data_IF_955831131519
#
_entry.id   IF_955831131519
#
_cell.length_a   1.000
_cell.length_b   1.000
_cell.length_c   1.000
_cell.angle_alpha   90.00
_cell.angle_beta   90.00
_cell.angle_gamma   90.00
#
_symmetry.space_group_name_H-M   'P 1'
#
loop_
_entity.id
_entity.type
_entity.pdbx_description
1 polymer ?
#
# COMPACT_ATOMS: atom_id res chain seq x y z
N UNK A 1 -2.89 7.56 4.70
CA UNK A 1 -1.61 7.38 3.88
C UNK A 1 -0.41 6.91 4.64
N UNK A 2 -0.63 6.18 4.75
CA UNK A 2 0.57 5.23 5.15
C UNK A 2 0.32 4.19 4.03
N UNK A 3 1.30 4.65 2.84
CA UNK A 3 1.30 3.66 1.48
C UNK A 3 2.96 4.17 1.18
N UNK A 4 3.19 3.28 -0.07
CA UNK A 4 4.19 3.03 -0.64
C UNK A 4 3.89 4.49 -2.10
N UNK A 5 4.95 5.34 -2.34
CA UNK A 5 4.56 6.60 -3.18
C UNK A 5 4.09 5.86 -4.41
N UNK A 6 4.20 5.28 -4.96
CA UNK A 6 3.25 4.88 -6.16
C UNK A 6 2.00 4.70 -6.46
N UNK A 7 1.41 4.50 -4.89
CA UNK A 7 -0.04 5.28 -4.65
C UNK A 7 -0.40 6.42 -5.41
N UNK A 8 0.47 7.32 -5.00
CA UNK A 8 0.10 8.84 -5.11
C UNK A 8 0.48 9.49 -6.60
N UNK A 9 1.79 9.15 -7.04
CA UNK A 9 2.24 9.14 -8.23
C UNK A 9 1.39 10.01 -8.84
N UNK A 10 0.67 8.71 -9.66
CA UNK A 10 -0.06 8.47 -10.86
C UNK A 10 -1.17 10.17 -10.82
N UNK A 11 -1.31 9.97 -9.69
CA UNK A 11 -2.85 11.37 -8.70
C UNK A 11 -2.10 12.53 -9.55
N UNK A 12 -0.95 12.62 -9.09
CA UNK A 12 0.36 14.04 -9.35
C UNK A 12 0.47 14.00 -11.09
N UNK A 13 0.75 12.92 -11.83
CA UNK A 13 1.17 13.06 -12.97
C UNK A 13 0.00 13.73 -13.80
N UNK A 14 -1.16 12.92 -13.28
CA UNK A 14 -2.70 13.70 -13.83
C UNK A 14 -2.86 15.31 -13.28
N UNK A 15 -1.89 15.56 -13.45
CA UNK A 15 -2.31 16.96 -11.96
C UNK A 15 -3.29 17.11 -10.98
N UNK A 16 -3.93 15.96 -10.65
CA UNK A 16 -4.77 15.84 -9.36
C UNK A 16 -3.91 16.79 -8.31
N UNK A 17 -4.68 16.99 -7.13
CA UNK A 17 -4.11 17.68 -6.05
C UNK A 17 -4.79 16.67 -4.94
N UNK A 18 -3.80 16.28 -4.22
CA UNK A 18 -3.99 14.76 -2.58
C UNK A 18 -4.39 15.18 -2.17
N UNK A 19 -5.59 15.17 -1.43
CA UNK A 19 -5.92 14.83 0.35
C UNK A 19 -5.51 13.83 0.99
N UNK A 20 -4.52 13.72 2.03
CA UNK A 20 -4.12 12.15 2.94
C UNK A 20 -5.59 12.51 3.78
N UNK A 21 -5.83 10.85 3.70
CA UNK A 21 -6.21 10.50 5.12
C UNK A 21 -5.65 10.04 5.77
N UNK A 22 -5.82 9.62 7.19
CA UNK A 22 -5.09 9.44 8.34
C UNK A 22 -4.89 7.79 8.11
N UNK A 23 -4.66 7.18 8.80
CA UNK A 23 -4.74 5.57 9.15
C UNK A 23 -5.44 5.36 10.74
N UNK A 24 -5.72 4.19 10.64
CA UNK A 24 -6.76 3.82 12.22
C UNK A 24 -5.56 2.83 12.81
N UNK A 25 -5.69 2.75 13.83
CA UNK A 25 -5.09 1.62 15.20
C UNK A 25 -5.06 0.23 14.93
N UNK A 26 -6.13 -0.20 14.24
CA UNK A 26 -6.88 -0.95 14.38
C UNK A 26 -6.54 -2.00 13.13
N UNK A 27 -6.43 -1.45 11.81
CA UNK A 27 -5.71 -2.17 10.94
C UNK A 27 -4.46 -1.44 10.29
N UNK A 28 -3.97 -0.40 11.01
CA UNK A 28 -2.80 0.56 10.16
C UNK A 28 -3.28 0.83 8.62
N UNK A 29 -3.91 0.67 7.94
CA UNK A 29 -4.86 1.02 6.62
C UNK A 29 -5.67 2.30 7.07
N UNK A 30 -6.31 2.99 5.63
CA UNK A 30 -6.99 4.14 5.77
C UNK A 30 -8.10 4.03 6.69
N UNK A 31 -8.23 5.01 7.36
CA UNK A 31 -9.53 5.58 8.73
C UNK A 31 -10.89 5.83 7.84
N UNK A 32 -11.46 4.70 7.54
CA UNK A 32 -13.16 4.85 7.33
C UNK A 32 -13.98 6.16 7.61
N UNK A 33 -13.52 6.85 8.95
CA UNK A 33 -14.09 8.20 9.61
C UNK A 33 -13.66 8.86 9.30
N UNK A 34 -12.27 8.76 9.08
CA UNK A 34 -11.20 10.42 8.63
C UNK A 34 -11.77 10.53 6.95
N UNK A 35 -12.14 9.12 6.05
CA UNK A 35 -12.53 9.38 5.13
C UNK A 35 -14.08 9.98 4.59
N UNK A 36 -14.80 9.71 5.75
CA UNK A 36 -16.24 10.26 5.46
C UNK A 36 -15.98 11.68 5.82
N UNK A 37 -15.33 12.26 7.43
CA UNK A 37 -15.01 13.38 7.19
C UNK A 37 -14.23 14.12 6.22
N UNK A 38 -13.18 13.45 5.52
CA UNK A 38 -12.28 14.40 4.00
C UNK A 38 -13.83 14.74 3.20
N UNK A 39 -14.54 13.78 2.96
CA UNK A 39 -15.87 14.24 2.03
C UNK A 39 -16.87 15.04 2.44
N UNK A 40 -16.96 15.68 3.96
CA UNK A 40 -17.51 16.20 4.55
C UNK A 40 -16.81 18.06 4.31
N UNK A 41 -15.32 18.05 4.07
CA UNK A 41 -14.40 18.96 3.79
C UNK A 41 -13.96 19.67 2.16
N UNK A 42 -14.36 18.20 1.70
CA UNK A 42 -13.99 18.20 -0.01
C UNK A 42 -14.91 17.82 -0.37
N UNK A 43 -16.17 17.84 -0.38
CA UNK A 43 -17.24 17.60 -1.47
C UNK A 43 -17.29 17.38 -2.99
N UNK A 44 -16.53 17.78 -3.19
CA UNK A 44 -16.22 17.86 -4.66
C UNK A 44 -15.08 16.94 -5.40
N UNK A 45 -14.59 16.00 -4.15
CA UNK A 45 -13.64 14.81 -4.50
C UNK A 45 -14.55 13.56 -5.51
N UNK A 46 -13.70 13.26 -6.08
CA UNK A 46 -14.32 11.87 -7.42
C UNK A 46 -13.61 10.72 -7.41
N UNK A 47 -12.35 10.72 -6.78
CA UNK A 47 -11.78 9.31 -7.05
C UNK A 47 -10.83 9.37 -5.53
N UNK A 48 -11.03 8.52 -4.99
CA UNK A 48 -9.90 7.44 -3.81
C UNK A 48 -9.10 6.38 -4.10
N UNK A 49 -8.12 6.80 -3.97
CA UNK A 49 -7.14 5.68 -3.77
C UNK A 49 -7.21 4.99 -1.98
N UNK A 50 -7.41 3.50 -2.42
CA UNK A 50 -6.75 2.86 -1.12
C UNK A 50 -6.00 1.75 -1.21
N UNK A 51 -4.76 1.81 -0.33
CA UNK A 51 -3.75 0.72 -0.51
C UNK A 51 -4.00 0.00 0.68
N UNK A 52 -3.81 -1.16 0.28
CA UNK A 52 -3.64 -2.60 1.55
C UNK A 52 -2.39 -2.89 2.15
N UNK A 53 -2.20 -2.11 3.19
CA UNK A 53 -0.75 -2.02 3.75
C UNK A 53 -0.37 -2.94 3.74
N UNK A 54 1.08 -3.42 3.54
CA UNK A 54 1.94 -4.82 3.97
C UNK A 54 1.21 -5.87 3.72
N UNK A 55 -0.15 -6.15 2.81
CA UNK A 55 -0.45 -7.51 2.55
C UNK A 55 -1.62 -8.00 3.70
N UNK A 56 -1.60 -6.82 4.71
CA UNK A 56 -2.65 -6.56 5.77
C UNK A 56 -4.29 -5.46 5.52
N UNK A 57 -4.95 -6.29 4.79
CA UNK A 57 -6.40 -5.59 4.54
C UNK A 57 -6.87 -4.49 5.69
N UNK A 58 -7.24 -3.67 5.03
CA UNK A 58 -8.07 -2.52 6.16
C UNK A 58 -9.51 -2.83 5.95
N UNK A 59 -10.47 -1.78 6.37
CA UNK A 59 -11.93 -2.30 5.96
C UNK A 59 -12.20 -1.39 4.43
N UNK A 60 -12.08 -2.33 3.47
CA UNK A 60 -11.59 -1.42 2.24
C UNK A 60 -13.37 -1.93 1.91
N UNK A 61 -13.92 -2.79 2.30
CA UNK A 61 -15.36 -3.18 2.25
C UNK A 61 -16.46 -1.83 2.40
N UNK A 62 -16.07 -1.20 3.57
CA UNK A 62 -16.11 0.06 3.99
C UNK A 62 -15.98 0.73 3.27
N UNK A 63 -14.64 1.39 3.32
CA UNK A 63 -14.16 2.49 2.26
C UNK A 63 -14.97 2.36 0.99
N UNK A 64 -15.34 1.21 0.21
CA UNK A 64 -16.11 1.66 -0.93
C UNK A 64 -17.45 1.89 -1.08
N UNK A 65 -18.47 1.45 0.25
CA UNK A 65 -19.14 1.77 0.95
C UNK A 65 -19.72 3.61 0.67
N UNK A 66 -18.39 4.17 1.76
CA UNK A 66 -18.47 5.57 1.45
C UNK A 66 -17.98 5.88 0.62
N UNK A 67 -17.53 5.74 -0.88
CA UNK A 67 -17.04 6.02 -2.13
C UNK A 67 -18.43 6.55 -2.75
N UNK A 68 -19.42 5.15 -3.27
CA UNK A 68 -20.60 5.09 -3.52
C UNK A 68 -21.71 5.85 -2.93
N UNK A 69 -21.70 6.15 -1.45
CA UNK A 69 -22.37 7.14 -1.03
C UNK A 69 -22.22 8.52 -1.47
N UNK A 70 -21.05 8.69 -1.52
CA UNK A 70 -20.41 10.57 -1.88
C UNK A 70 -20.26 9.91 -3.22
N UNK A 71 -20.63 9.08 -3.98
CA UNK A 71 -20.58 9.20 -5.47
C UNK A 71 -18.89 9.27 -6.37
N UNK A 72 -17.91 8.62 -5.60
CA UNK A 72 -16.54 8.44 -6.11
C UNK A 72 -15.95 7.15 -6.48
N UNK A 73 -15.20 7.17 -6.96
CA UNK A 73 -14.83 5.99 -7.81
C UNK A 73 -13.43 5.79 -6.71
N UNK A 74 -13.56 4.59 -6.51
CA UNK A 74 -12.72 3.83 -5.53
C UNK A 74 -11.26 3.21 -6.70
N UNK A 75 -9.92 3.52 -6.44
CA UNK A 75 -9.04 2.36 -6.85
C UNK A 75 -8.24 1.91 -5.71
N UNK A 76 -8.53 0.65 -5.74
CA UNK A 76 -8.14 -0.21 -4.79
C UNK A 76 -6.63 -0.10 -5.55
N UNK A 77 -5.32 -0.23 -4.39
CA UNK A 77 -4.21 -0.38 -4.45
C UNK A 77 -3.36 -1.76 -3.79
N UNK A 78 -3.93 -2.72 -3.94
CA UNK A 78 -3.53 -4.22 -3.67
C UNK A 78 -2.21 -4.85 -4.34
N UNK A 79 -1.33 -3.56 -4.84
CA UNK A 79 -0.17 -4.25 -4.53
C UNK A 79 0.88 -5.14 -4.12
N UNK A 80 0.18 -5.17 -3.06
CA UNK A 80 0.70 -6.21 -2.03
C UNK A 80 -0.49 -7.16 -1.19
N UNK A 81 -1.12 -6.80 -1.94
CA UNK A 81 -2.07 -7.82 -1.21
C UNK A 81 -2.88 -8.99 -2.00
N UNK A 82 -1.98 -9.65 -2.73
CA UNK A 82 -2.29 -10.54 -3.61
C UNK A 82 -2.31 -11.70 -2.65
N UNK A 83 -3.97 -12.46 -3.19
CA UNK A 83 -4.47 -13.60 -2.12
C UNK A 83 -4.68 -13.56 -0.71
N UNK A 84 -4.81 -12.01 0.10
CA UNK A 84 -5.41 -11.47 0.63
C UNK A 84 -6.70 -11.51 0.20
N UNK A 85 -7.56 -11.61 1.51
CA UNK A 85 -9.63 -11.63 1.33
C UNK A 85 -9.66 -10.37 2.43
N UNK A 86 -10.71 -10.14 2.42
CA UNK A 86 -11.90 -9.32 3.45
C UNK A 86 -13.49 -10.10 3.36
N UNK A 87 -13.59 -11.48 4.77
CA UNK A 87 -14.73 -11.99 4.49
C UNK A 87 -14.50 -13.11 3.25
N UNK A 88 -13.61 -13.61 2.95
CA UNK A 88 -13.35 -14.39 1.87
C UNK A 88 -13.45 -13.90 0.78
N UNK A 89 -13.78 -12.55 0.25
CA UNK A 89 -13.61 -11.92 -1.11
C UNK A 89 -12.45 -11.68 -1.09
N UNK A 90 -11.25 -11.58 -2.14
CA UNK A 90 -10.03 -11.47 -2.80
C UNK A 90 -9.97 -9.79 -3.02
N UNK A 91 -8.78 -9.36 -2.25
CA UNK A 91 -8.14 -8.01 -2.42
C UNK A 91 -7.73 -7.81 -3.89
N UNK A 92 -7.95 -6.49 -4.15
CA UNK A 92 -8.03 -6.10 -5.68
C UNK A 92 -9.16 -6.52 -6.45
N UNK A 93 -10.46 -6.99 -5.75
CA UNK A 93 -11.80 -7.03 -6.31
C UNK A 93 -13.09 -5.68 -5.89
N UNK A 94 -12.49 -5.20 -4.80
CA UNK A 94 -12.99 -4.19 -4.00
C UNK A 94 -13.22 -2.98 -5.15
N UNK A 95 -12.61 -2.39 -5.61
CA UNK A 95 -12.29 -1.26 -6.46
C UNK A 95 -12.78 -1.31 -7.68
N UNK A 96 -13.29 0.02 -7.90
CA UNK A 96 -13.86 -0.26 -9.39
C UNK A 96 -12.66 -0.23 -10.25
N UNK A 97 -11.26 0.26 -10.06
CA UNK A 97 -10.51 -0.33 -10.40
C UNK A 97 -9.45 -0.55 -9.62
N UNK A 98 -8.36 -1.26 -10.02
CA UNK A 98 -7.74 -2.50 -8.83
C UNK A 98 -5.85 -2.70 -9.64
N UNK A 99 -5.06 -2.36 -8.70
CA UNK A 99 -3.75 -2.68 -9.12
C UNK A 99 -3.13 -3.83 -8.37
N UNK A 100 -2.89 -4.88 -8.90
CA UNK A 100 -1.94 -6.13 -8.66
C UNK A 100 -0.64 -5.59 -8.81
N UNK A 101 1.00 -5.41 -8.28
CA UNK A 101 2.04 -5.76 -8.55
C UNK A 101 2.70 -6.94 -9.00
N UNK A 102 3.63 -7.06 -9.42
CA UNK A 102 4.64 -8.13 -9.70
C UNK A 102 6.07 -8.34 -9.51
N UNK A 103 6.03 -7.03 -9.20
CA UNK A 103 7.80 -6.09 -8.39
C UNK A 103 8.43 -6.89 -7.78
N UNK A 104 9.88 -7.09 -7.97
CA UNK A 104 10.72 -8.19 -7.15
C UNK A 104 10.65 -8.87 -6.02
N UNK A 105 9.88 -7.71 -5.13
CA UNK A 105 10.08 -7.81 -4.02
C UNK A 105 8.63 -8.35 -3.65
N UNK A 106 7.51 -9.04 -4.62
CA UNK A 106 6.07 -8.86 -3.79
C UNK A 106 6.11 -10.09 -3.67
N UNK A 107 4.69 -11.35 -3.30
CA UNK A 107 4.64 -12.34 -2.88
C UNK A 107 4.60 -13.23 -3.93
N UNK A 108 4.12 -12.66 -5.50
CA UNK A 108 3.95 -13.48 -6.80
C UNK A 108 4.80 -12.11 -7.46
N UNK A 109 6.53 -12.62 -7.71
CA UNK A 109 7.40 -11.65 -8.89
C UNK A 109 7.74 -11.97 -10.22
N UNK A 110 7.92 -10.98 -11.23
CA UNK A 110 8.39 -11.18 -12.23
C UNK A 110 9.55 -10.44 -11.94
N UNK A 111 9.82 -9.79 -11.61
CA UNK A 111 10.88 -8.78 -11.04
C UNK A 111 10.65 -7.63 -11.93
N UNK A 112 9.78 -7.60 -12.37
CA UNK A 112 8.74 -5.98 -12.68
C UNK A 112 7.28 -6.64 -13.42
N UNK A 113 6.67 -5.75 -13.50
CA UNK A 113 5.11 -5.70 -14.18
C UNK A 113 4.23 -5.45 -12.91
N UNK A 114 3.06 -5.65 -13.49
CA UNK A 114 1.81 -5.62 -12.74
C UNK A 114 0.73 -5.70 -13.37
N UNK A 115 -0.95 -5.60 -13.40
CA UNK A 115 -1.86 -6.28 -13.81
C UNK A 115 -2.92 -5.03 -13.25
N UNK A 116 -4.04 -4.24 -14.27
CA UNK A 116 -5.31 -3.69 -14.20
C UNK A 116 -6.41 -4.57 -13.75
N UNK A 117 -6.76 -4.82 -12.59
CA UNK A 117 -8.16 -5.71 -12.69
C UNK A 117 -9.37 -4.33 -12.66
N UNK A 118 -10.46 -4.76 -13.27
CA UNK A 118 -11.95 -4.24 -13.92
C UNK A 118 -13.06 -5.03 -14.42
N UNK A 119 -14.21 -4.51 -13.76
CA UNK A 119 -15.41 -5.39 -14.72
C UNK A 119 -15.69 -4.24 -15.93
N UNK A 120 -15.15 -3.75 -16.28
CA UNK A 120 -15.54 -3.02 -17.35
C UNK A 120 -14.41 -2.83 -18.21
N UNK A 121 -14.96 -3.91 -19.69
CA UNK A 121 -14.11 -4.34 -20.60
C UNK A 121 -13.83 -2.84 -21.51
N UNK A 122 -14.58 -2.06 -21.74
CA UNK A 122 -14.10 -0.98 -22.07
C UNK A 122 -13.13 -0.24 -21.79
N UNK A 123 -12.83 -0.18 -20.63
CA UNK A 123 -11.54 0.33 -19.75
C UNK A 123 -10.36 -0.54 -19.99
N UNK A 124 -10.62 -1.91 -19.72
CA UNK A 124 -9.54 -2.65 -20.02
C UNK A 124 -8.60 -2.68 -21.20
N UNK A 125 -9.90 -2.47 -22.28
CA UNK A 125 -9.51 -2.75 -23.80
C UNK A 125 -8.67 -1.20 -23.91
N UNK A 126 -9.17 -0.22 -23.71
CA UNK A 126 -8.23 1.07 -23.70
C UNK A 126 -7.22 1.19 -22.83
N UNK A 127 -7.07 0.66 -21.63
CA UNK A 127 -5.69 0.52 -20.66
C UNK A 127 -4.70 -0.25 -21.75
N UNK A 128 -5.17 -1.82 -22.46
CA UNK A 128 -4.12 -2.73 -23.01
C UNK A 128 -3.64 -1.73 -24.06
N UNK A 129 -4.62 -0.71 -24.80
CA UNK A 129 -4.10 0.00 -26.02
C UNK A 129 -3.10 0.79 -25.45
N UNK A 130 -3.41 2.08 -24.63
CA UNK A 130 -2.21 2.60 -23.79
C UNK A 130 -1.30 2.04 -23.24
N UNK A 131 -1.11 0.79 -22.54
CA UNK A 131 -0.26 0.01 -22.48
C UNK A 131 1.24 -0.16 -24.00
N UNK A 132 0.63 -0.15 -24.82
CA UNK A 132 1.08 -0.68 -26.21
C UNK A 132 1.25 0.71 -26.98
N UNK A 133 2.02 1.74 -27.00
CA UNK A 133 1.72 2.99 -27.42
C UNK A 133 0.39 3.73 -27.96
N UNK A 134 -0.51 3.12 -27.94
CA UNK A 134 -1.98 3.48 -28.11
C UNK A 134 -1.98 3.26 -29.61
N UNK A 135 -1.52 2.29 -30.46
CA UNK A 135 -1.46 1.78 -31.63
C UNK A 135 -3.05 1.53 -32.14
N UNK A 136 -3.11 1.94 -33.46
CA UNK A 136 -4.21 1.82 -34.31
C UNK A 136 -3.99 0.96 -34.97
N UNK A 137 -5.36 0.07 -35.51
CA UNK A 137 -5.35 -1.06 -36.34
C UNK A 137 -5.48 -0.49 -38.11
N UNK A 138 -4.17 -0.40 -38.08
CA UNK A 138 -3.95 0.01 -39.22
C UNK A 138 -2.83 -0.54 -39.98
N UNK A 139 -2.18 -0.37 -41.70
CA UNK A 139 -1.90 -1.33 -42.07
C UNK A 139 -0.71 -0.96 -41.95
N UNK A 140 -0.33 0.52 -41.58
CA UNK A 140 1.04 1.38 -40.91
C UNK A 140 0.71 1.58 -39.43
N UNK A 141 2.34 2.01 -38.97
CA UNK A 141 1.83 2.78 -37.65
C UNK A 141 1.69 3.96 -37.68
N UNK A 142 -0.05 4.30 -36.98
CA UNK A 142 -0.68 5.13 -36.54
C UNK A 142 -1.41 5.20 -35.08
N UNK A 143 -1.38 6.00 -34.75
CA UNK A 143 -1.21 6.60 -33.21
C UNK A 143 -2.04 7.83 -33.27
N UNK A 144 -3.28 7.86 -33.01
CA UNK A 144 -4.41 9.27 -32.77
C UNK A 144 -4.47 9.85 -31.35
N UNK A 145 -3.70 9.25 -30.16
CA UNK A 145 -3.64 9.79 -28.98
C UNK A 145 -2.23 9.16 -28.63
N UNK A 146 -2.00 10.02 -26.69
CA UNK A 146 -0.61 9.48 -26.63
C UNK A 146 -0.29 7.96 -25.94
N UNK A 147 0.34 6.90 -25.89
CA UNK A 147 0.21 5.96 -25.22
C UNK A 147 1.45 5.48 -24.89
N UNK A 148 1.83 4.59 -23.89
CA UNK A 148 3.15 4.06 -23.14
C UNK A 148 3.09 2.44 -23.40
N UNK A 149 4.75 2.25 -23.20
CA UNK A 149 5.36 1.18 -22.93
C UNK A 149 5.34 0.40 -21.94
N UNK A 150 4.20 0.03 -21.39
CA UNK A 150 3.88 -0.33 -20.47
C UNK A 150 3.40 -1.53 -19.98
N UNK A 151 3.48 -2.28 -21.57
CA UNK A 151 3.12 -3.73 -21.82
C UNK A 151 4.38 -4.86 -21.41
N UNK A 152 3.64 -5.89 -20.12
CA UNK A 152 4.34 -6.94 -19.73
C UNK A 152 4.88 -7.40 -20.66
N UNK A 153 6.24 -8.15 -20.82
CA UNK A 153 6.69 -9.05 -21.80
C UNK A 153 6.64 -10.22 -21.53
N UNK A 154 6.22 -10.94 -22.77
CA UNK A 154 6.16 -12.63 -22.39
C UNK A 154 6.71 -13.40 -21.46
N UNK A 155 7.88 -13.17 -21.26
CA UNK A 155 8.97 -13.72 -20.49
C UNK A 155 8.90 -13.21 -19.11
N UNK A 156 8.84 -12.59 -18.85
CA UNK A 156 7.82 -11.83 -17.37
C UNK A 156 6.65 -12.66 -17.08
N UNK A 157 5.35 -12.43 -17.76
CA UNK A 157 4.22 -12.73 -17.90
C UNK A 157 4.59 -14.86 -17.46
N UNK A 158 5.72 -15.21 -18.05
CA UNK A 158 6.15 -16.37 -18.30
C UNK A 158 6.38 -16.89 -16.95
N UNK A 159 7.42 -16.00 -16.21
CA UNK A 159 7.85 -16.30 -14.49
C UNK A 159 6.62 -16.21 -13.43
N UNK A 160 5.71 -15.24 -14.11
CA UNK A 160 4.85 -14.95 -12.89
C UNK A 160 3.46 -16.03 -12.94
N UNK A 161 3.27 -16.38 -14.49
CA UNK A 161 2.67 -17.93 -14.39
C UNK A 161 3.07 -18.82 -13.65
N UNK A 162 4.35 -18.76 -13.69
CA UNK A 162 4.65 -20.43 -13.55
C UNK A 162 4.78 -20.27 -11.50
N UNK A 163 5.28 -19.27 -11.18
CA UNK A 163 5.10 -18.83 -9.99
C UNK A 163 3.71 -18.82 -8.98
N UNK A 164 2.54 -18.70 -9.93
CA UNK A 164 1.06 -18.54 -9.76
C UNK A 164 0.90 -19.68 -8.87
N UNK A 165 0.65 -20.85 -9.41
CA UNK A 165 0.16 -22.48 -8.97
C UNK A 165 0.67 -22.37 -7.01
N UNK A 166 2.05 -21.48 -6.60
CA UNK A 166 2.41 -21.94 -5.28
C UNK A 166 2.18 -20.51 -4.65
N UNK A 167 0.86 -19.24 -4.80
CA UNK A 167 0.59 -18.78 -3.95
C UNK A 167 0.12 -18.72 -2.78
N UNK A 168 -0.67 -19.72 -2.52
CA UNK A 168 -0.86 -20.72 -1.09
C UNK A 168 0.37 -20.81 -0.35
N UNK A 169 0.81 -21.67 -0.76
CA UNK A 169 2.03 -22.23 -0.03
C UNK A 169 3.09 -21.05 0.35
N UNK A 170 3.93 -20.06 -0.21
CA UNK A 170 3.98 -18.43 -0.03
C UNK A 170 3.26 -17.87 1.34
N UNK A 171 1.97 -17.75 0.84
CA UNK A 171 1.51 -17.29 1.93
C UNK A 171 1.44 -18.04 3.37
N UNK A 172 1.77 -19.31 3.17
CA UNK A 172 1.85 -20.53 4.34
C UNK A 172 3.13 -19.65 4.89
N UNK A 173 4.05 -20.34 4.31
CA UNK A 173 5.42 -19.63 4.36
C UNK A 173 6.00 -18.42 5.12
N UNK A 174 4.80 -17.53 4.77
CA UNK A 174 4.71 -16.23 5.03
C UNK A 174 3.81 -15.90 6.47
N UNK A 175 3.25 -16.80 6.60
CA UNK A 175 2.08 -16.94 7.88
C UNK A 175 3.41 -17.56 9.26
N UNK A 176 3.87 -18.93 8.60
CA UNK A 176 4.79 -19.17 10.02
C UNK A 176 5.89 -18.40 10.00
N UNK A 177 6.34 -17.45 9.35
CA UNK A 177 7.49 -16.35 9.21
C UNK A 177 6.57 -15.45 10.39
N UNK A 178 5.68 -14.73 10.14
CA UNK A 178 4.76 -13.84 10.87
C UNK A 178 4.52 -14.25 12.67
N UNK A 179 4.08 -15.65 12.68
CA UNK A 179 3.51 -16.04 14.12
C UNK A 179 4.99 -16.83 14.96
N UNK A 180 6.14 -16.96 13.98
CA UNK A 180 7.55 -16.83 14.63
C UNK A 180 7.56 -15.76 15.53
N UNK A 181 7.54 -14.62 14.85
CA UNK A 181 8.12 -13.19 15.40
C UNK A 181 6.78 -13.18 16.45
N UNK A 182 5.39 -13.20 16.08
CA UNK A 182 4.83 -12.73 17.09
C UNK A 182 4.79 -13.41 18.69
N UNK A 183 5.33 -14.78 18.10
CA UNK A 183 5.57 -15.87 19.67
C UNK A 183 6.61 -15.12 20.03
N UNK A 184 7.82 -15.11 19.55
CA UNK A 184 9.41 -15.11 19.84
C UNK A 184 9.35 -13.20 20.54
N UNK A 185 8.22 -12.61 20.32
CA UNK A 185 8.10 -11.02 20.66
C UNK A 185 7.13 -10.70 21.74
N UNK A 186 6.48 -11.71 21.96
CA UNK A 186 5.25 -11.31 22.90
C UNK A 186 5.31 -10.81 24.29
N UNK A 187 6.66 -10.61 24.64
CA UNK A 187 6.78 -10.53 26.08
C UNK A 187 7.92 -8.90 25.72
N UNK A 188 7.72 -8.59 24.67
CA UNK A 188 8.66 -7.01 24.86
C UNK A 188 7.52 -6.08 24.63
N UNK A 189 7.65 -4.72 25.04
CA UNK A 189 6.90 -3.77 24.57
C UNK A 189 7.03 -3.23 23.19
N UNK A 190 6.26 -4.30 22.27
CA UNK A 190 5.89 -3.85 20.67
C UNK A 190 4.64 -4.62 20.53
N UNK A 191 4.43 -3.60 19.27
CA UNK A 191 2.87 -4.12 18.55
C UNK A 191 3.01 -4.87 16.97
N UNK A 192 2.85 -6.04 16.51
CA UNK A 192 2.92 -6.42 15.42
C UNK A 192 2.03 -5.42 14.39
N UNK A 193 2.11 -5.53 13.22
CA UNK A 193 0.99 -5.17 12.36
C UNK A 193 -0.09 -6.26 12.51
N UNK A 194 -1.16 -5.50 12.63
CA UNK A 194 -2.75 -6.33 13.11
C UNK A 194 -3.28 -7.19 12.16
N UNK A 195 -4.47 -7.94 12.83
CA UNK A 195 -4.77 -8.79 11.60
C UNK A 195 -6.62 -8.49 12.01
N UNK A 196 -7.05 -7.61 11.45
CA UNK A 196 -8.77 -7.00 11.67
C UNK A 196 -9.96 -8.07 11.18
N UNK A 197 -10.49 -8.16 12.21
CA UNK A 197 -11.66 -9.34 12.14
C UNK A 197 -12.06 -9.31 10.76
N UNK A 198 -12.17 -10.74 10.22
CA UNK A 198 -12.81 -10.60 8.66
C UNK A 198 -11.74 -10.58 7.58
N UNK A 199 -10.69 -10.41 7.90
CA UNK A 199 -9.24 -10.46 7.19
C UNK A 199 -8.30 -11.55 7.20
N UNK A 200 -7.94 -11.97 5.98
CA UNK A 200 -7.05 -13.06 5.77
C UNK A 200 -5.90 -12.46 5.43
N UNK A 201 -4.45 -12.10 6.08
CA UNK A 201 -3.18 -11.27 5.54
C UNK A 201 -2.70 -12.44 4.39
N UNK A 202 -2.07 -11.97 3.63
CA UNK A 202 -1.01 -13.23 2.49
C UNK A 202 0.33 -12.89 3.58
N UNK A 203 0.50 -11.67 4.43
CA UNK A 203 1.44 -11.55 5.30
C UNK A 203 3.10 -11.16 4.83
N UNK A 204 2.74 -10.35 3.69
CA UNK A 204 3.67 -10.07 2.77
C UNK A 204 4.96 -9.34 3.50
N UNK A 205 4.59 -8.90 4.90
CA UNK A 205 5.64 -8.32 5.13
C UNK A 205 5.28 -8.30 6.78
N UNK A 206 5.99 -8.95 7.59
CA UNK A 206 6.03 -8.65 9.23
C UNK A 206 6.91 -7.42 9.71
N UNK A 207 6.01 -6.42 10.26
CA UNK A 207 6.33 -5.18 10.86
C UNK A 207 5.91 -5.29 12.27
N UNK A 208 6.49 -4.46 12.84
CA UNK A 208 6.44 -3.48 14.46
C UNK A 208 6.67 -2.38 14.86
N UNK A 209 5.77 -2.24 15.60
CA UNK A 209 6.32 -0.31 16.20
C UNK A 209 6.69 -0.72 17.89
N UNK A 210 7.20 -0.09 17.87
CA UNK A 210 7.81 -0.12 20.19
C UNK A 210 6.70 0.85 20.45
N UNK A 211 6.22 0.35 21.74
CA UNK A 211 5.78 0.97 22.52
C UNK A 211 6.06 2.56 22.86
N UNK A 212 5.46 3.48 22.66
CA UNK A 212 6.02 4.86 22.91
C UNK A 212 6.37 5.01 24.32
N UNK A 213 6.22 4.35 25.38
CA UNK A 213 7.22 4.71 27.14
C UNK A 213 8.14 4.17 27.07
N UNK A 214 8.55 2.92 26.08
CA UNK A 214 10.04 2.53 25.74
C UNK A 214 10.84 3.22 24.82
N UNK A 215 10.12 3.95 24.06
CA UNK A 215 10.56 4.69 23.12
C UNK A 215 11.77 5.90 23.89
N UNK A 216 13.50 6.00 23.25
CA UNK A 216 14.02 6.73 23.46
C UNK A 216 14.29 7.88 22.52
N UNK A 217 14.59 9.16 23.00
CA UNK A 217 14.19 10.07 22.35
C UNK A 217 15.14 9.97 20.71
N UNK A 218 14.60 9.88 19.33
CA UNK A 218 15.12 9.70 18.34
C UNK A 218 14.53 11.19 17.25
N UNK A 219 15.45 11.91 16.70
CA UNK A 219 15.30 12.94 15.82
C UNK A 219 15.43 12.87 15.02
N UNK A 220 15.02 12.73 13.82
CA UNK A 220 14.17 12.50 11.70
C UNK A 220 14.71 13.88 11.67
N UNK A 221 15.48 14.37 10.45
CA UNK A 221 15.67 15.06 9.50
C UNK A 221 15.05 14.32 8.19
N UNK A 222 15.53 15.09 7.56
CA UNK A 222 15.03 14.74 5.86
C UNK A 222 15.47 13.80 5.40
N UNK A 223 16.77 13.54 5.74
CA UNK A 223 17.80 12.59 5.19
C UNK A 223 18.57 11.84 6.32
N UNK A 224 18.49 12.38 7.31
CA UNK A 224 19.38 11.61 8.41
C UNK A 224 18.18 11.33 9.38
N UNK A 225 19.09 10.49 10.56
CA UNK A 225 18.63 10.35 11.96
C UNK A 225 19.54 10.39 12.87
N UNK A 226 19.27 10.36 13.84
CA UNK A 226 19.71 10.60 15.44
C UNK A 226 19.14 9.78 16.73
N UNK A 227 19.34 9.29 17.62
CA UNK A 227 18.69 8.82 18.86
C UNK A 227 19.82 9.31 19.73
N UNK A 228 19.07 9.59 21.16
CA UNK A 228 19.84 9.70 22.26
C UNK A 228 19.44 8.17 23.20
N UNK A 229 20.75 7.30 23.39
CA UNK A 229 20.57 6.19 24.02
C UNK A 229 20.07 6.58 25.52
N UNK A 230 19.07 5.78 25.97
CA UNK A 230 18.47 5.74 27.46
C UNK A 230 18.68 4.29 27.87
N UNK A 231 18.81 4.58 29.01
CA UNK A 231 18.92 2.68 29.74
C UNK A 231 17.11 1.98 29.71
N UNK A 232 17.02 0.94 29.37
CA UNK A 232 15.85 0.26 29.35
C UNK A 232 14.83 1.10 28.22
N UNK A 233 15.14 1.74 27.31
CA UNK A 233 14.49 2.39 25.75
C UNK A 233 15.34 1.77 24.77
N UNK A 234 14.34 1.85 23.63
CA UNK A 234 15.23 1.72 22.12
C UNK A 234 14.45 2.46 21.30
N UNK A 235 14.98 2.64 19.96
CA UNK A 235 14.07 3.26 18.94
C UNK A 235 14.48 2.08 17.49
N UNK A 236 13.41 2.37 16.53
CA UNK A 236 13.89 1.53 15.44
C UNK A 236 15.05 2.03 14.77
N UNK A 237 15.82 2.89 14.74
CA UNK A 237 17.38 3.03 14.38
C UNK A 237 18.26 2.05 14.97
N UNK A 238 18.00 2.39 16.40
CA UNK A 238 19.20 1.11 17.21
C UNK A 238 18.57 -0.49 16.79
N UNK A 239 17.61 -0.44 17.34
CA UNK A 239 17.22 -2.06 16.74
C UNK A 239 17.98 -2.70 15.23
N UNK A 240 17.92 -1.36 14.35
CA UNK A 240 17.96 -1.85 12.60
C UNK A 240 19.61 -2.17 12.94
N UNK A 241 20.16 -1.33 13.59
CA UNK A 241 21.61 -1.43 13.74
C UNK A 241 21.96 -2.72 14.30
N UNK A 242 21.31 -2.95 15.45
CA UNK A 242 21.62 -4.27 16.24
C UNK A 242 21.68 -5.42 15.18
N UNK A 243 20.26 -5.68 14.34
CA UNK A 243 19.99 -6.40 13.75
C UNK A 243 20.68 -6.59 12.49
N UNK A 244 21.14 -5.44 11.84
CA UNK A 244 22.55 -5.13 10.97
C UNK A 244 23.58 -5.92 11.22
N UNK A 245 24.26 -5.96 12.83
CA UNK A 245 25.38 -6.64 13.14
C UNK A 245 25.32 -7.81 13.17
N UNK A 246 23.77 -8.69 13.31
CA UNK A 246 24.13 -10.06 12.94
C UNK A 246 23.65 -11.10 11.60
N UNK A 247 23.94 -9.88 10.66
CA UNK A 247 23.42 -10.15 9.11
C UNK A 247 22.22 -10.33 8.69
N UNK A 248 21.51 -9.69 9.41
CA UNK A 248 19.65 -9.61 9.24
C UNK A 248 19.28 -8.13 9.14
N UNK A 249 18.91 -8.15 7.57
CA UNK A 249 18.04 -6.59 7.25
C UNK A 249 16.79 -6.29 7.51
N UNK A 250 16.44 -5.19 8.13
CA UNK A 250 15.08 -4.61 8.34
C UNK A 250 15.42 -3.48 7.86
N UNK A 251 13.96 -3.09 7.49
CA UNK A 251 13.76 -1.67 7.26
C UNK A 251 13.00 -0.46 7.79
N UNK A 252 12.73 0.80 8.03
CA UNK A 252 11.64 1.25 9.05
C UNK A 252 10.60 1.12 8.00
N UNK A 253 9.25 1.12 8.82
CA UNK A 253 8.15 1.38 8.27
C UNK A 253 7.84 3.02 7.46
N UNK A 254 7.00 2.70 6.18
CA UNK A 254 6.88 3.91 5.85
C UNK A 254 6.80 4.93 6.16
N UNK A 255 7.02 6.47 5.63
CA UNK A 255 6.92 8.02 6.26
C UNK A 255 5.61 7.84 5.79
N UNK A 256 4.76 8.37 6.52
CA UNK A 256 3.57 9.05 5.94
C UNK A 256 3.48 9.70 5.23
N UNK A 257 2.72 9.89 3.94
CA UNK A 257 2.65 10.23 2.44
C UNK A 257 2.68 12.08 2.61
N UNK A 258 2.17 12.63 3.65
CA UNK A 258 1.69 13.61 4.26
C UNK A 258 3.32 14.30 4.31
N UNK A 259 4.28 13.64 5.10
CA UNK A 259 4.92 13.71 5.68
C UNK A 259 6.23 13.91 4.61
N UNK A 260 5.69 13.64 3.60
CA UNK A 260 6.97 13.21 2.50
C UNK A 260 7.61 15.13 1.80
N UNK A 261 8.25 15.31 1.85
CA UNK A 261 9.29 16.83 1.52
C UNK A 261 8.31 17.36 0.05
N UNK A 262 7.88 16.45 -0.88
CA UNK A 262 7.33 16.94 -2.12
C UNK A 262 5.54 17.15 -1.58
N UNK A 263 4.87 16.00 -0.45
CA UNK A 263 3.53 16.40 0.03
C UNK A 263 3.63 17.42 1.36
N UNK A 264 4.31 17.94 1.70
CA UNK A 264 3.83 18.91 2.72
C UNK A 264 3.13 20.00 3.00
N UNK A 265 2.19 20.49 1.66
CA UNK A 265 1.93 21.20 1.54
C UNK A 265 0.43 20.98 1.35
N UNK A 266 0.12 19.43 1.02
CA UNK A 266 -0.83 18.99 1.26
C UNK A 266 -1.72 19.10 2.37
N UNK A 267 -2.79 18.88 2.45
CA UNK A 267 -3.62 18.50 3.81
C UNK A 267 -3.90 17.29 4.40
N UNK A 268 -3.85 16.49 5.26
CA UNK A 268 -4.08 15.37 5.90
C UNK A 268 -5.34 15.35 6.89
N UNK A 269 -6.39 14.73 6.69
CA UNK A 269 -7.29 14.48 7.32
C UNK A 269 -7.54 13.69 8.11
N UNK A 270 -7.68 13.41 9.26
CA UNK A 270 -8.14 12.76 10.60
C UNK A 270 -9.55 12.63 11.17
N UNK A 271 -9.82 11.14 12.15
CA UNK A 271 -11.07 11.82 12.58
C UNK A 271 -11.89 13.01 13.36
N UNK A 272 -10.71 13.67 13.70
CA UNK A 272 -11.37 15.12 14.36
C UNK A 272 -10.65 16.42 13.68
N UNK A 273 -10.75 15.61 12.06
CA UNK A 273 -10.75 16.81 11.43
C UNK A 273 -9.15 16.79 10.50
N UNK A 274 -8.41 18.19 9.79
CA UNK A 274 -7.48 18.51 9.13
C UNK A 274 -6.30 18.55 10.39
N UNK A 275 -5.08 17.50 10.45
CA UNK A 275 -4.08 17.43 10.68
C UNK A 275 -3.27 18.39 9.43
N UNK A 276 -2.33 19.05 10.93
CA UNK A 276 -1.35 20.29 9.97
C UNK A 276 0.24 19.63 10.51
N UNK A 277 0.71 18.94 9.88
CA UNK A 277 1.84 18.66 10.18
C UNK A 277 2.88 19.92 10.43
N UNK A 278 3.73 19.82 11.65
CA UNK A 278 4.60 20.85 12.15
C UNK A 278 5.60 20.49 11.49
#
# INVERSE_FOLDING_TARGET
>A
DMTFDATLNPVVYEGGIPVFIDTEAESWNMDPVALEKAFELYPDVKLVVCAELYGFPGRIDEIKRICEKHGALLIEDAAEAMGATVDGRQCGSFGDYSAISFNGNKIITGSSGGCLLTNEIEVANKARKWSTQAREAAAWYQHEEVGYNYRMSNVIAGVIRGQYPYLEEHIAQKKAIYERYRDGLKDLPIAMNPITTGTEPNYWLSALIIDKDYMCKQVRGDTDVCYVPEKGKTCPTEILEVISSINAEGRPIWKPMHMQPMYRMHECVGREGTIRCK
#
